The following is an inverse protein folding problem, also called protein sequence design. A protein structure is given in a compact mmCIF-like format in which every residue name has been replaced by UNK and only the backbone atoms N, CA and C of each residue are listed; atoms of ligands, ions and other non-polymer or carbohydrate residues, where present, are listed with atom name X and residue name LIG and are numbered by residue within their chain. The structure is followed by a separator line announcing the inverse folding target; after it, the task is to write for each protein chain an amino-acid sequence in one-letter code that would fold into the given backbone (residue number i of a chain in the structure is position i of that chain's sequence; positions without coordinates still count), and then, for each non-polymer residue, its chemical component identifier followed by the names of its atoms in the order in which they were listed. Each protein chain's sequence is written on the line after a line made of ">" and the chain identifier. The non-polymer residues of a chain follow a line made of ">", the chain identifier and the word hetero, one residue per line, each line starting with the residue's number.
data_IF_624279314909
#
_entry.id   IF_624279314909
#
_cell.length_a   1.000
_cell.length_b   1.000
_cell.length_c   1.000
_cell.angle_alpha   90.00
_cell.angle_beta   90.00
_cell.angle_gamma   90.00
#
_symmetry.space_group_name_H-M   'P 1'
#
loop_
_entity.id
_entity.type
_entity.pdbx_description
1 polymer ?
#
# COMPACT_ATOMS: atom_id res chain seq x y z
N UNK A 1 10.60 -10.39 14.12
CA UNK A 1 10.45 -11.68 13.22
C UNK A 1 11.61 -12.37 12.79
N UNK A 2 12.60 -11.77 12.43
CA UNK A 2 14.29 -11.91 12.28
C UNK A 2 14.70 -12.43 13.31
N UNK A 3 14.37 -11.90 14.78
CA UNK A 3 15.38 -12.60 15.57
C UNK A 3 14.14 -13.91 15.67
N UNK A 4 12.99 -13.90 16.05
CA UNK A 4 12.13 -15.14 16.32
C UNK A 4 12.68 -16.55 15.74
N UNK A 5 12.52 -16.29 14.07
CA UNK A 5 12.50 -17.50 13.03
C UNK A 5 14.36 -17.83 13.28
N UNK A 6 15.67 -16.69 12.91
CA UNK A 6 16.86 -16.98 12.55
C UNK A 6 17.70 -16.36 13.89
N UNK A 7 17.23 -15.98 14.73
CA UNK A 7 18.09 -15.58 16.09
C UNK A 7 19.35 -14.52 15.20
N UNK A 8 18.91 -13.32 14.16
CA UNK A 8 19.55 -12.45 14.09
C UNK A 8 19.91 -11.09 15.02
N UNK A 9 19.73 -10.81 15.73
CA UNK A 9 20.01 -10.61 17.01
C UNK A 9 20.70 -10.84 18.04
N UNK A 10 20.70 -12.17 18.51
CA UNK A 10 21.06 -12.81 19.18
C UNK A 10 22.17 -13.43 19.24
N UNK A 11 22.34 -14.31 18.02
CA UNK A 11 23.15 -15.39 17.59
C UNK A 11 24.05 -14.43 16.72
N UNK A 12 25.35 -14.68 17.46
CA UNK A 12 26.60 -14.14 16.34
C UNK A 12 26.95 -14.47 15.12
N UNK A 13 26.63 -15.88 15.25
CA UNK A 13 26.92 -16.80 13.47
C UNK A 13 26.12 -17.78 13.36
N UNK A 14 24.66 -16.98 12.87
CA UNK A 14 23.48 -17.56 11.99
C UNK A 14 24.21 -18.67 11.02
N UNK A 15 23.51 -19.62 10.77
CA UNK A 15 23.67 -20.94 9.11
C UNK A 15 23.50 -20.51 8.51
N UNK A 16 24.31 -20.92 7.49
CA UNK A 16 24.03 -20.37 6.01
C UNK A 16 22.49 -20.41 5.68
N UNK A 17 21.60 -21.41 6.00
CA UNK A 17 20.41 -21.59 5.77
C UNK A 17 19.65 -19.97 6.69
N UNK A 18 20.03 -20.26 7.79
CA UNK A 18 19.14 -18.83 8.27
C UNK A 18 19.62 -17.50 7.92
N UNK A 19 20.83 -17.51 7.26
CA UNK A 19 21.48 -16.21 6.51
C UNK A 19 20.47 -16.11 5.84
N UNK A 20 20.16 -17.12 4.69
CA UNK A 20 19.79 -17.27 3.31
C UNK A 20 18.05 -16.58 2.95
N UNK A 21 17.98 -17.67 4.27
CA UNK A 21 16.52 -17.54 4.40
C UNK A 21 15.49 -17.46 5.99
N UNK A 22 15.81 -16.00 6.09
CA UNK A 22 15.46 -15.83 7.65
C UNK A 22 14.52 -15.92 8.38
N UNK A 23 13.34 -16.10 7.17
CA UNK A 23 11.97 -16.35 7.39
C UNK A 23 11.30 -16.98 7.26
N UNK A 24 11.33 -17.71 5.79
CA UNK A 24 10.95 -18.85 4.97
C UNK A 24 11.99 -19.49 4.41
N UNK A 25 12.38 -20.76 4.56
CA UNK A 25 12.70 -21.52 3.98
C UNK A 25 12.29 -22.11 2.77
N UNK A 26 12.50 -22.02 1.70
CA UNK A 26 12.19 -21.96 -0.02
C UNK A 26 13.22 -22.45 -0.84
N UNK A 27 13.35 -23.34 -1.97
CA UNK A 27 13.73 -23.71 -2.73
C UNK A 27 13.95 -22.93 -4.21
N UNK A 28 12.63 -21.95 -4.14
CA UNK A 28 12.01 -21.24 -5.38
C UNK A 28 12.96 -20.20 -5.25
N UNK A 29 13.50 -19.55 -6.13
CA UNK A 29 14.83 -18.66 -6.83
C UNK A 29 13.97 -17.31 -6.03
N UNK A 30 13.05 -16.69 -5.94
CA UNK A 30 11.96 -15.82 -5.99
C UNK A 30 12.16 -15.70 -4.34
N UNK A 31 12.85 -16.69 -3.38
CA UNK A 31 12.80 -16.80 -1.70
C UNK A 31 14.00 -16.36 -1.29
N UNK A 32 15.22 -16.21 -2.47
CA UNK A 32 16.56 -15.74 -1.85
C UNK A 32 17.15 -14.40 -1.22
N UNK A 33 17.70 -14.41 0.07
CA UNK A 33 18.27 -13.20 0.19
C UNK A 33 17.02 -12.41 1.32
N UNK A 34 17.65 -11.57 2.24
CA UNK A 34 17.21 -10.96 3.02
C UNK A 34 15.95 -9.88 2.08
N UNK A 35 16.04 -9.29 1.52
CA UNK A 35 15.01 -8.08 0.29
C UNK A 35 13.81 -9.03 0.09
N UNK A 36 14.14 -10.17 -0.33
CA UNK A 36 13.09 -11.39 -0.86
C UNK A 36 12.14 -11.65 0.34
N UNK A 37 12.95 -12.15 1.03
CA UNK A 37 12.31 -12.72 2.35
C UNK A 37 11.31 -11.69 3.29
N UNK A 38 12.07 -10.26 3.60
CA UNK A 38 11.26 -9.20 3.83
C UNK A 38 10.03 -8.73 3.21
N UNK A 39 10.43 -8.40 1.78
CA UNK A 39 9.11 -8.90 0.75
C UNK A 39 8.06 -9.38 0.73
N UNK A 40 8.36 -10.99 1.00
CA UNK A 40 7.36 -12.07 1.36
C UNK A 40 6.67 -11.96 2.81
N UNK A 41 7.36 -11.57 4.01
CA UNK A 41 6.99 -11.28 4.80
C UNK A 41 5.85 -9.99 4.97
N UNK A 42 6.07 -8.78 4.71
CA UNK A 42 5.68 -7.47 4.54
C UNK A 42 4.23 -8.12 3.52
N UNK A 43 4.29 -8.56 2.67
CA UNK A 43 2.97 -8.95 1.74
C UNK A 43 2.31 -10.05 2.74
N UNK A 44 2.67 -10.88 3.44
CA UNK A 44 1.85 -12.02 3.86
C UNK A 44 1.47 -11.45 5.27
N UNK A 45 2.25 -10.23 5.68
CA UNK A 45 1.53 -9.09 7.20
C UNK A 45 0.24 -8.41 6.56
N UNK A 46 0.62 -7.54 5.65
CA UNK A 46 -0.78 -7.12 5.33
C UNK A 46 -1.94 -7.96 4.48
N UNK A 47 -1.86 -8.83 3.71
CA UNK A 47 -2.79 -9.75 3.56
C UNK A 47 -3.63 -10.36 4.58
N UNK A 48 -3.16 -10.72 6.03
CA UNK A 48 -3.56 -11.06 6.94
C UNK A 48 -4.43 -8.87 7.26
N UNK A 49 -3.37 -8.54 7.59
CA UNK A 49 -3.94 -6.99 8.55
C UNK A 49 -4.63 -6.45 7.63
N UNK A 50 -4.96 -6.36 5.93
CA UNK A 50 -5.95 -5.65 5.18
C UNK A 50 -7.00 -6.70 5.27
N UNK A 51 -6.34 -7.70 4.98
CA UNK A 51 -7.60 -8.74 5.13
C UNK A 51 -9.06 -8.60 5.97
N UNK A 52 -8.26 -8.56 7.45
CA UNK A 52 -9.31 -8.23 8.43
C UNK A 52 -10.25 -7.12 8.00
N UNK A 53 -9.60 -6.22 8.13
CA UNK A 53 -10.51 -4.76 7.92
C UNK A 53 -11.14 -4.60 7.00
N UNK A 54 -10.65 -4.56 5.58
CA UNK A 54 -11.14 -4.23 4.62
C UNK A 54 -11.98 -5.29 3.51
N UNK A 55 -11.37 -6.56 3.90
CA UNK A 55 -11.80 -7.52 2.45
C UNK A 55 -12.21 -9.05 3.20
N UNK A 56 -13.06 -8.51 4.49
CA UNK A 56 -13.77 -9.75 5.06
C UNK A 56 -12.99 -11.26 5.72
N UNK A 57 -11.93 -10.94 5.70
CA UNK A 57 -11.20 -11.97 6.27
C UNK A 57 -11.70 -12.87 7.38
N UNK A 58 -12.16 -13.48 7.54
CA UNK A 58 -13.18 -14.04 9.09
C UNK A 58 -12.70 -15.37 9.58
N UNK A 59 -12.05 -16.17 8.74
CA UNK A 59 -11.09 -17.49 8.92
C UNK A 59 -9.38 -18.03 8.34
N UNK A 60 -9.08 -18.23 9.26
CA UNK A 60 -7.69 -18.74 9.38
C UNK A 60 -8.02 -20.33 8.31
N UNK A 61 -6.73 -20.38 7.38
CA UNK A 61 -6.80 -21.99 6.67
C UNK A 61 -5.37 -22.43 6.94
N UNK A 62 -5.35 -23.93 7.16
CA UNK A 62 -3.92 -24.40 7.33
C UNK A 62 -3.63 -25.26 5.97
N UNK A 63 -2.77 -25.55 5.19
CA UNK A 63 -2.21 -26.11 4.14
C UNK A 63 -2.91 -27.80 4.39
N UNK A 64 -2.94 -28.18 5.62
CA UNK A 64 -3.49 -29.36 5.92
C UNK A 64 -4.84 -29.33 5.94
N UNK A 65 -5.53 -28.35 5.61
CA UNK A 65 -7.14 -27.64 5.38
C UNK A 65 -8.34 -27.91 6.67
N UNK A 66 -7.26 -27.75 7.88
CA UNK A 66 -7.83 -27.43 8.41
C UNK A 66 -8.45 -25.91 8.80
N UNK A 67 -9.49 -25.34 9.48
CA UNK A 67 -10.03 -23.94 9.16
C UNK A 67 -10.68 -23.40 10.62
N UNK A 68 -9.71 -22.16 11.12
CA UNK A 68 -10.21 -21.48 12.39
C UNK A 68 -11.20 -20.32 12.20
N UNK A 69 -12.17 -20.40 12.98
CA UNK A 69 -12.62 -19.05 12.58
C UNK A 69 -11.74 -18.01 14.03
N UNK A 70 -11.48 -16.47 12.66
CA UNK A 70 -10.87 -15.73 14.25
C UNK A 70 -11.96 -14.88 15.05
N UNK A 71 -11.20 -15.23 16.63
CA UNK A 71 -12.69 -14.13 17.09
C UNK A 71 -12.52 -12.71 16.80
N UNK A 72 -14.39 -12.15 16.58
CA UNK A 72 -14.35 -10.82 16.61
C UNK A 72 -13.56 -10.02 17.35
N UNK A 73 -12.89 -10.17 18.34
CA UNK A 73 -12.33 -9.13 19.16
C UNK A 73 -10.73 -8.97 18.72
N UNK A 74 -10.25 -9.60 18.18
CA UNK A 74 -8.95 -9.68 17.53
C UNK A 74 -8.69 -8.22 17.15
N UNK A 75 -7.20 -7.58 16.87
CA UNK A 75 -7.16 -6.06 16.58
C UNK A 75 -6.29 -7.11 15.04
N UNK A 76 -6.43 -6.22 13.82
CA UNK A 76 -5.52 -6.28 12.56
C UNK A 76 -4.34 -6.66 13.03
N UNK A 77 -3.41 -6.56 13.83
CA UNK A 77 -2.37 -6.60 13.62
C UNK A 77 -2.12 -8.24 14.48
N UNK A 78 -3.03 -8.53 15.29
CA UNK A 78 -3.27 -9.91 15.82
C UNK A 78 -3.22 -11.02 14.77
N UNK A 79 -4.49 -10.44 14.30
CA UNK A 79 -4.79 -11.33 12.79
C UNK A 79 -3.31 -11.45 11.96
N UNK A 80 -2.86 -10.24 11.40
CA UNK A 80 -1.54 -10.38 10.80
C UNK A 80 -0.78 -11.25 10.93
N UNK A 81 0.00 -11.35 12.29
CA UNK A 81 1.00 -12.24 12.90
C UNK A 81 -0.23 -13.74 12.65
N UNK A 82 -1.09 -13.99 13.09
CA UNK A 82 -2.19 -15.57 13.38
C UNK A 82 -1.80 -15.64 11.72
N UNK A 83 -2.23 -15.33 10.86
CA UNK A 83 -2.25 -15.47 9.23
C UNK A 83 -0.74 -15.37 8.50
N UNK A 84 0.31 -14.98 9.20
CA UNK A 84 1.64 -14.88 8.91
C UNK A 84 2.29 -16.08 9.41
N UNK A 85 2.05 -16.75 10.56
CA UNK A 85 2.48 -17.69 11.43
C UNK A 85 1.51 -19.15 11.09
N UNK A 86 0.21 -19.03 10.45
CA UNK A 86 -0.29 -20.69 9.41
C UNK A 86 0.20 -20.78 8.72
N UNK A 87 1.25 -19.80 7.69
CA UNK A 87 1.76 -20.47 6.45
C UNK A 87 2.98 -21.12 6.37
N UNK A 88 3.03 -22.27 5.62
CA UNK A 88 3.96 -23.28 5.40
C UNK A 88 3.81 -24.11 6.92
N UNK A 89 3.15 -23.86 7.67
CA UNK A 89 3.12 -24.32 9.46
C UNK A 89 1.90 -25.23 9.49
N UNK A 90 2.04 -25.95 10.19
CA UNK A 90 0.75 -27.03 10.93
C UNK A 90 -0.09 -25.99 12.24
N UNK A 91 -0.82 -26.66 12.25
CA UNK A 91 -1.64 -26.19 13.45
C UNK A 91 -0.87 -26.37 15.12
N UNK A 92 0.22 -27.41 15.54
CA UNK A 92 1.18 -27.54 16.59
C UNK A 92 1.85 -26.18 15.92
N UNK A 93 2.63 -26.48 15.41
CA UNK A 93 3.68 -25.52 14.70
C UNK A 93 3.47 -23.80 15.24
N UNK A 94 2.09 -23.63 14.59
CA UNK A 94 1.59 -22.34 14.79
C UNK A 94 1.21 -21.85 15.94
N UNK A 95 0.49 -22.72 16.85
CA UNK A 95 0.03 -22.90 18.58
C UNK A 95 1.47 -22.44 18.87
N UNK A 96 2.18 -23.05 18.71
CA UNK A 96 3.49 -23.04 19.19
C UNK A 96 4.34 -21.23 18.87
N UNK A 97 4.27 -20.65 17.93
CA UNK A 97 4.60 -19.58 17.63
C UNK A 97 3.61 -18.22 18.16
N UNK A 98 2.40 -18.73 18.35
CA UNK A 98 1.62 -17.77 18.56
C UNK A 98 0.55 -17.64 20.23
N UNK A 99 0.70 -19.12 20.36
CA UNK A 99 0.05 -18.99 22.18
C UNK A 99 0.61 -19.30 23.10
N UNK A 100 2.10 -19.74 22.67
CA UNK A 100 3.23 -20.49 24.21
C UNK A 100 4.00 -19.33 24.80
N UNK A 101 4.00 -19.00 26.09
CA UNK A 101 5.11 -18.32 26.55
C UNK A 101 6.87 -18.15 25.77
N UNK A 102 6.90 -19.47 25.24
CA UNK A 102 8.09 -19.06 24.03
C UNK A 102 7.82 -18.84 22.85
N UNK A 103 6.75 -18.41 22.29
CA UNK A 103 6.23 -18.21 21.15
C UNK A 103 6.99 -16.58 20.62
N UNK A 104 6.42 -16.25 19.30
CA UNK A 104 6.70 -14.98 19.21
C UNK A 104 6.68 -13.74 19.60
N UNK A 105 5.85 -13.78 20.72
CA UNK A 105 5.63 -12.99 21.91
C UNK A 105 6.24 -12.53 23.17
N UNK A 106 7.28 -13.61 23.59
CA UNK A 106 8.37 -13.14 23.93
C UNK A 106 9.35 -12.41 23.65
N UNK A 107 9.73 -12.93 22.26
CA UNK A 107 10.59 -12.43 21.60
C UNK A 107 10.36 -10.75 21.21
N UNK A 108 8.95 -10.34 21.06
CA UNK A 108 8.60 -9.12 21.04
C UNK A 108 8.95 -8.40 21.97
N UNK A 109 8.14 -8.97 23.29
CA UNK A 109 8.34 -8.27 24.56
C UNK A 109 10.02 -8.18 24.77
N UNK A 110 10.89 -8.71 24.90
CA UNK A 110 12.00 -8.82 25.29
C UNK A 110 12.27 -7.64 24.86
N UNK A 111 12.90 -7.51 23.32
CA UNK A 111 13.07 -6.11 22.58
C UNK A 111 12.20 -5.14 22.45
N UNK A 112 11.13 -4.94 22.83
CA UNK A 112 10.20 -3.97 22.29
C UNK A 112 9.34 -3.87 23.47
N UNK A 113 8.57 -4.33 24.59
CA UNK A 113 8.00 -4.20 25.63
C UNK A 113 6.62 -5.12 25.52
N UNK A 114 5.49 -3.95 26.04
CA UNK A 114 4.21 -5.15 26.35
C UNK A 114 3.63 -4.00 25.03
N UNK A 115 3.26 -4.86 23.62
CA UNK A 115 2.87 -3.86 22.49
C UNK A 115 1.33 -3.44 23.38
N UNK A 116 0.31 -3.99 24.04
CA UNK A 116 -1.11 -3.60 24.42
C UNK A 116 -0.91 -1.97 25.35
N UNK A 117 -0.17 -1.96 25.38
CA UNK A 117 -0.06 -0.33 26.39
C UNK A 117 -0.95 0.68 25.92
N UNK A 118 -0.48 1.06 24.36
CA UNK A 118 -1.09 1.94 23.23
C UNK A 118 -2.06 1.42 23.51
N UNK A 119 -2.95 1.90 23.45
CA UNK A 119 -4.72 0.93 23.08
C UNK A 119 -5.46 2.20 21.65
N UNK A 120 -4.86 3.51 21.58
CA UNK A 120 -5.61 4.16 21.12
C UNK A 120 -5.32 3.88 19.13
N UNK A 121 -6.06 3.60 18.41
CA UNK A 121 -5.95 3.21 17.26
C UNK A 121 -5.24 4.41 16.45
N UNK A 122 -4.50 3.62 15.43
CA UNK A 122 -3.47 3.91 14.70
C UNK A 122 -4.21 5.21 13.44
N UNK A 123 -5.43 4.86 13.31
CA UNK A 123 -5.80 5.51 12.79
C UNK A 123 -7.43 5.71 13.33
N UNK A 124 -7.64 6.73 13.59
CA UNK A 124 -9.26 7.49 14.25
C UNK A 124 -10.23 6.97 13.38
N UNK A 125 -11.87 6.72 13.93
CA UNK A 125 -12.20 6.17 13.54
C UNK A 125 -13.30 7.14 12.59
N UNK A 126 -13.08 8.55 12.88
CA UNK A 126 -13.66 10.19 12.14
C UNK A 126 -12.59 10.57 11.22
N UNK A 127 -11.88 9.82 10.91
CA UNK A 127 -10.74 10.33 10.12
C UNK A 127 -11.26 11.23 9.02
N UNK A 128 -11.09 11.88 8.68
CA UNK A 128 -11.19 13.21 7.42
C UNK A 128 -10.41 13.51 6.33
N UNK A 129 -10.82 12.73 5.15
CA UNK A 129 -9.91 13.22 4.16
C UNK A 129 -9.90 14.93 3.83
N UNK A 130 -8.08 15.25 3.38
CA UNK A 130 -8.14 16.82 3.62
C UNK A 130 -8.47 17.08 2.33
N UNK A 131 -8.71 18.25 1.53
CA UNK A 131 -9.47 18.52 0.10
C UNK A 131 -7.79 18.37 -0.76
N UNK A 132 -8.12 17.33 -1.51
CA UNK A 132 -7.05 17.32 -2.88
C UNK A 132 -6.97 17.52 -4.21
N UNK A 133 -6.95 18.00 -4.74
CA UNK A 133 -6.22 18.48 -6.20
C UNK A 133 -6.35 17.26 -6.93
N UNK A 134 -6.92 17.57 -8.45
CA UNK A 134 -6.25 16.44 -9.75
C UNK A 134 -4.56 16.71 -9.79
N UNK A 135 -3.97 15.76 -10.21
CA UNK A 135 -2.33 15.69 -10.16
C UNK A 135 -2.19 16.11 -11.19
N UNK A 136 -2.87 16.83 -11.96
CA UNK A 136 -2.14 17.45 -13.33
C UNK A 136 -2.88 18.38 -13.87
N UNK A 137 -2.16 19.38 -14.31
CA UNK A 137 -2.77 21.01 -15.16
C UNK A 137 -4.20 20.97 -15.34
N UNK A 138 -4.77 22.25 -14.93
CA UNK A 138 -5.83 22.34 -15.75
C UNK A 138 -5.84 22.24 -17.52
N UNK A 139 -6.87 22.09 -18.09
CA UNK A 139 -6.53 22.28 -19.24
C UNK A 139 -5.83 20.93 -20.18
N UNK A 140 -5.55 19.92 -19.32
CA UNK A 140 -4.54 18.72 -19.78
C UNK A 140 -5.74 17.76 -19.19
N UNK A 141 -5.65 16.61 -20.25
CA UNK A 141 -6.29 15.19 -20.52
C UNK A 141 -5.77 14.30 -19.80
N UNK A 142 -5.89 13.89 -18.66
CA UNK A 142 -5.63 12.24 -17.94
C UNK A 142 -6.60 11.16 -18.46
N UNK A 143 -5.72 10.06 -18.59
CA UNK A 143 -6.53 8.57 -18.73
C UNK A 143 -6.71 7.96 -17.09
N UNK A 144 -8.06 8.04 -16.52
CA UNK A 144 -8.00 6.81 -15.47
C UNK A 144 -8.17 5.24 -15.93
N UNK A 145 -6.73 4.66 -16.10
CA UNK A 145 -6.07 3.38 -16.23
C UNK A 145 -6.38 2.56 -15.48
N UNK A 146 -6.31 2.79 -14.34
CA UNK A 146 -6.78 1.80 -13.01
C UNK A 146 -7.51 2.56 -12.03
N UNK A 147 -8.40 1.58 -11.56
CA UNK A 147 -9.78 1.58 -10.72
C UNK A 147 -8.67 1.43 -9.13
N UNK A 148 -9.68 1.10 -7.69
CA UNK A 148 -9.15 0.93 -6.46
C UNK A 148 -8.34 -0.32 -7.07
N UNK A 149 -6.79 -0.26 -6.78
CA UNK A 149 -5.77 -1.01 -6.13
C UNK A 149 -4.44 -0.87 -5.23
N UNK A 150 -3.83 -1.81 -4.71
CA UNK A 150 -3.01 -2.36 -3.60
C UNK A 150 -2.05 -0.44 -3.66
N UNK A 151 -1.74 -0.08 -2.86
CA UNK A 151 -1.13 1.06 -2.51
C UNK A 151 0.38 0.99 -2.88
N UNK A 152 0.75 -0.45 -2.21
CA UNK A 152 2.31 -0.82 -2.63
C UNK A 152 1.97 -2.90 -2.48
N UNK A 153 2.29 -2.74 -3.70
CA UNK A 153 1.76 -4.50 -4.15
C UNK A 153 0.65 -4.72 -3.53
N UNK A 154 -0.16 -6.31 -4.41
CA UNK A 154 -1.66 -6.61 -4.00
C UNK A 154 -2.33 -7.07 -2.80
N UNK A 155 -1.10 -7.08 -2.17
CA UNK A 155 -1.53 -7.33 -0.42
C UNK A 155 -1.98 -6.21 0.32
N UNK A 156 -1.48 -5.28 -0.12
CA UNK A 156 -1.99 -3.60 0.90
C UNK A 156 -3.67 -3.43 0.76
N UNK A 157 -3.91 -2.50 1.34
CA UNK A 157 -5.23 -1.62 0.87
C UNK A 157 -5.15 -1.39 -0.56
N UNK A 158 -6.47 -1.86 -0.53
CA UNK A 158 -7.12 -0.99 -2.27
C UNK A 158 -6.94 0.50 -2.15
N UNK A 159 -6.07 1.07 -1.92
CA UNK A 159 -5.34 2.82 -1.43
C UNK A 159 -5.02 3.70 -2.88
N UNK A 160 -4.72 2.66 -3.85
CA UNK A 160 -4.43 3.61 -5.10
C UNK A 160 -5.19 3.44 -6.72
N UNK A 161 -4.93 4.32 -7.27
CA UNK A 161 -5.15 4.52 -8.85
C UNK A 161 -4.86 5.03 -9.26
N UNK A 162 -4.62 4.42 -10.98
CA UNK A 162 -3.43 5.10 -11.88
C UNK A 162 -3.99 5.54 -12.81
N UNK A 163 -3.42 6.78 -13.64
CA UNK A 163 -3.68 7.96 -14.04
C UNK A 163 -2.44 7.83 -15.49
N UNK A 164 -2.87 7.26 -16.63
CA UNK A 164 -1.89 7.32 -17.71
C UNK A 164 -1.70 8.90 -18.07
N UNK A 165 -0.92 9.70 -18.69
CA UNK A 165 -0.39 11.10 -19.04
C UNK A 165 -0.71 11.66 -20.17
N UNK A 166 -1.41 12.73 -20.77
CA UNK A 166 -1.48 12.64 -22.34
C UNK A 166 -0.76 12.18 -23.64
N UNK A 167 0.47 11.96 -23.66
CA UNK A 167 1.60 11.78 -24.38
C UNK A 167 1.73 10.09 -24.44
N UNK A 168 1.98 9.88 -25.73
CA UNK A 168 1.78 8.37 -26.27
C UNK A 168 3.15 8.34 -26.82
N UNK A 169 3.65 7.17 -27.12
CA UNK A 169 4.51 7.20 -28.14
C UNK A 169 4.16 6.32 -29.32
N UNK A 170 4.48 6.88 -30.57
CA UNK A 170 4.21 6.27 -31.69
C UNK A 170 4.91 4.89 -32.04
N UNK A 171 6.01 4.85 -31.54
CA UNK A 171 7.75 3.98 -31.82
C UNK A 171 6.95 2.20 -30.79
N UNK A 172 6.00 2.40 -30.19
CA UNK A 172 5.10 1.26 -29.48
C UNK A 172 5.59 0.71 -27.95
N UNK A 173 6.67 1.22 -27.77
CA UNK A 173 7.48 1.57 -26.25
C UNK A 173 6.54 2.33 -25.32
N UNK A 174 6.14 1.19 -24.37
CA UNK A 174 5.27 1.68 -23.68
C UNK A 174 5.36 2.57 -22.70
N UNK A 175 7.00 2.19 -22.17
CA UNK A 175 7.98 2.67 -21.52
C UNK A 175 8.73 4.09 -21.49
N UNK A 176 8.29 5.27 -20.56
CA UNK A 176 9.30 5.93 -21.40
C UNK A 176 8.92 7.56 -20.05
N UNK A 177 9.17 8.60 -20.13
CA UNK A 177 9.33 9.46 -19.27
C UNK A 177 8.21 10.62 -20.16
N UNK A 178 7.45 10.91 -19.75
CA UNK A 178 6.07 11.70 -20.08
C UNK A 178 7.01 13.26 -20.28
N UNK A 179 6.17 14.06 -21.11
CA UNK A 179 6.32 15.42 -21.15
C UNK A 179 5.42 16.15 -20.18
N UNK A 180 4.42 15.81 -19.48
CA UNK A 180 3.31 16.34 -18.86
C UNK A 180 3.59 15.90 -17.19
N UNK A 181 3.82 17.01 -16.28
CA UNK A 181 3.82 17.06 -14.60
C UNK A 181 2.93 16.24 -14.44
N UNK A 182 3.23 15.44 -13.45
CA UNK A 182 2.46 15.53 -12.00
C UNK A 182 2.63 16.02 -11.65
N UNK A 183 1.63 16.62 -10.56
CA UNK A 183 1.27 18.07 -9.55
C UNK A 183 1.29 17.52 -8.26
N UNK A 184 1.67 18.11 -6.91
CA UNK A 184 1.28 17.92 -5.89
C UNK A 184 -0.45 18.26 -5.87
N UNK A 185 -1.28 17.04 -5.34
CA UNK A 185 -2.40 17.35 -4.92
C UNK A 185 -3.21 18.14 -3.93
N UNK A 186 -2.33 18.95 -2.88
CA UNK A 186 -2.01 19.71 -2.04
C UNK A 186 -0.74 20.26 -1.21
N UNK A 187 -1.09 21.18 -0.36
CA UNK A 187 0.00 22.03 -0.11
C UNK A 187 1.03 20.91 1.27
N UNK A 188 2.37 20.83 1.01
CA UNK A 188 3.08 20.27 2.57
C UNK A 188 4.95 20.32 1.95
N UNK A 189 5.10 19.04 2.35
CA UNK A 189 6.76 18.68 2.38
C UNK A 189 7.15 17.74 1.72
N UNK A 190 7.86 17.48 0.54
CA UNK A 190 8.74 16.40 0.17
C UNK A 190 9.05 15.64 1.71
N UNK A 191 8.62 14.41 2.22
CA UNK A 191 8.79 14.01 3.27
C UNK A 191 10.15 12.77 2.67
N UNK A 192 9.53 12.14 1.54
CA UNK A 192 10.77 11.04 1.08
C UNK A 192 10.36 10.88 -0.20
N UNK A 193 11.47 10.87 -1.27
CA UNK A 193 11.61 10.61 -2.40
C UNK A 193 13.09 9.62 -3.16
N UNK A 194 12.38 8.97 -3.43
CA UNK A 194 13.44 7.68 -3.73
C UNK A 194 12.73 6.39 -5.01
N UNK A 195 13.52 6.06 -5.48
CA UNK A 195 13.44 4.66 -5.93
C UNK A 195 11.67 4.72 -7.33
N UNK A 196 11.62 5.77 -7.66
CA UNK A 196 10.79 6.31 -8.21
C UNK A 196 9.15 6.79 -7.61
N UNK A 197 9.19 6.58 -6.43
CA UNK A 197 8.66 7.30 -5.23
C UNK A 197 8.49 8.61 -4.55
N UNK A 198 7.41 9.50 -4.60
CA UNK A 198 7.60 10.87 -3.88
C UNK A 198 6.04 10.58 -2.93
N UNK A 199 7.00 11.06 -1.82
CA UNK A 199 6.10 10.69 -0.51
C UNK A 199 5.62 12.87 -0.44
N UNK A 200 4.57 13.12 -0.36
CA UNK A 200 4.16 14.16 0.24
C UNK A 200 3.53 14.56 1.62
N UNK A 201 4.15 14.69 2.68
CA UNK A 201 3.87 14.90 3.54
C UNK A 201 2.14 16.36 4.23
N UNK A 202 1.80 16.25 4.62
CA UNK A 202 0.12 17.21 4.42
C UNK A 202 0.52 18.08 5.99
N UNK A 203 1.22 17.29 6.91
CA UNK A 203 1.38 18.27 8.29
C UNK A 203 2.38 18.95 8.38
N UNK A 204 3.55 18.33 7.79
CA UNK A 204 4.74 19.55 7.57
C UNK A 204 5.81 18.91 8.24
N UNK A 205 5.83 17.93 9.48
CA UNK A 205 6.73 17.69 10.05
C UNK A 205 7.67 17.00 8.89
N UNK A 206 7.61 16.40 8.05
CA UNK A 206 8.90 15.80 7.33
C UNK A 206 9.04 14.07 7.66
N UNK A 207 7.69 13.94 7.92
CA UNK A 207 7.90 12.55 8.28
C UNK A 207 6.44 11.76 7.31
N UNK A 208 7.06 10.56 7.02
CA UNK A 208 5.78 10.12 6.03
C UNK A 208 5.50 8.96 6.98
N UNK A 209 5.65 8.59 8.36
CA UNK A 209 4.96 7.76 9.17
C UNK A 209 4.03 8.38 9.79
N UNK A 210 3.77 9.51 9.64
CA UNK A 210 2.68 10.46 10.80
C UNK A 210 2.10 11.05 9.61
N UNK A 211 0.59 11.58 10.18
CA UNK A 211 -0.80 12.37 9.68
C UNK A 211 -1.04 12.21 8.34
N UNK A 212 -1.36 12.58 7.53
CA UNK A 212 -1.77 12.78 6.26
C UNK A 212 -0.68 12.97 4.85
N UNK A 213 -0.74 11.30 4.28
CA UNK A 213 0.54 11.32 3.44
C UNK A 213 0.42 11.09 1.90
N UNK A 214 0.56 11.63 0.69
CA UNK A 214 -0.08 11.33 -0.58
C UNK A 214 1.35 11.22 -1.39
N UNK A 215 1.19 9.36 -1.80
CA UNK A 215 2.35 8.53 -2.03
C UNK A 215 2.27 8.80 -3.83
N UNK A 216 3.02 9.34 -4.75
CA UNK A 216 3.18 9.12 -5.89
C UNK A 216 4.03 8.08 -6.19
N UNK A 217 4.11 7.02 -7.49
CA UNK A 217 4.65 6.27 -7.94
C UNK A 217 5.00 6.40 -8.95
N UNK A 218 6.10 5.85 -9.81
CA UNK A 218 5.77 5.87 -11.19
C UNK A 218 6.81 7.09 -11.49
N UNK A 219 7.58 7.25 -11.05
CA UNK A 219 7.88 9.33 -11.00
C UNK A 219 9.49 8.73 -11.87
N UNK A 220 9.41 9.34 -12.63
CA UNK A 220 11.10 9.84 -13.33
C UNK A 220 11.71 9.80 -12.43
N UNK A 221 13.11 9.14 -11.80
CA UNK A 221 14.26 9.91 -11.24
C UNK A 221 14.83 11.46 -11.92
N UNK A 222 15.04 11.53 -13.17
CA UNK A 222 15.01 12.82 -13.77
C UNK A 222 13.74 13.77 -13.67
N UNK A 223 13.94 14.91 -13.02
CA UNK A 223 13.24 16.32 -12.19
C UNK A 223 12.31 15.93 -10.93
N UNK A 224 12.43 14.86 -10.59
CA UNK A 224 11.51 14.26 -9.17
C UNK A 224 11.68 15.18 -8.07
N UNK A 225 11.06 15.46 -7.33
CA UNK A 225 11.12 16.49 -6.61
C UNK A 225 11.69 16.35 -5.27
N UNK A 226 12.82 16.98 -4.52
CA UNK A 226 13.76 16.42 -3.67
C UNK A 226 13.13 16.24 -2.25
N UNK A 227 13.53 15.61 -1.67
CA UNK A 227 12.97 15.66 -0.10
C UNK A 227 13.35 16.78 0.55
N UNK A 228 12.40 17.48 1.52
CA UNK A 228 12.37 18.68 2.23
C UNK A 228 12.25 19.78 1.41
N UNK A 229 11.60 19.99 -0.13
CA UNK A 229 11.02 20.82 -0.64
C UNK A 229 9.71 20.83 -0.04
N UNK A 230 9.14 22.24 -0.47
CA UNK A 230 7.94 22.88 0.32
C UNK A 230 7.08 22.91 -0.77
N UNK A 231 5.76 22.27 -1.12
CA UNK A 231 5.48 22.62 -2.52
C UNK A 231 3.72 23.28 -2.30
N UNK A 232 3.28 24.09 -2.62
CA UNK A 232 1.68 24.02 -2.91
C UNK A 232 1.24 23.57 -3.81
N UNK A 233 -0.40 23.04 -3.85
CA UNK A 233 -1.25 22.58 -4.63
C UNK A 233 -1.11 23.00 -6.18
N UNK A 234 -0.94 21.56 -6.87
CA UNK A 234 -0.51 22.18 -8.15
C UNK A 234 1.05 22.73 -8.64
N UNK A 235 1.84 22.28 -7.95
CA UNK A 235 3.11 22.77 -8.26
C UNK A 235 4.00 20.98 -9.00
N UNK A 236 4.61 21.29 -9.95
CA UNK A 236 5.30 19.87 -10.17
C UNK A 236 5.57 19.10 -9.44
N UNK A 237 5.67 17.91 -9.21
CA UNK A 237 6.29 16.96 -8.10
C UNK A 237 7.44 15.76 -8.88
N UNK A 238 7.01 15.92 -10.54
CA UNK A 238 8.17 15.10 -11.13
C UNK A 238 7.15 14.84 -12.13
N UNK A 239 7.23 13.67 -13.34
CA UNK A 239 7.12 12.97 -14.04
C UNK A 239 6.71 11.51 -14.26
N UNK A 240 5.47 11.29 -14.78
CA UNK A 240 5.09 10.42 -15.32
C UNK A 240 6.44 9.07 -15.87
N UNK A 241 6.45 8.16 -15.48
CA UNK A 241 7.24 6.87 -16.35
C UNK A 241 6.90 5.98 -15.83
N UNK A 242 7.87 4.65 -15.59
CA UNK A 242 7.93 2.96 -15.00
C UNK A 242 8.79 3.11 -13.96
N UNK A 243 9.21 4.00 -13.47
CA UNK A 243 10.31 3.77 -12.38
C UNK A 243 9.96 3.47 -11.20
N UNK A 244 10.40 2.77 -10.20
CA UNK A 244 9.81 1.92 -9.30
C UNK A 244 8.93 1.04 -9.16
N UNK A 245 9.38 -0.53 -8.40
CA UNK A 245 7.80 -1.30 -8.02
C UNK A 245 7.67 -2.05 -9.80
N UNK A 246 6.95 -2.55 -10.24
CA UNK A 246 6.56 -3.33 -11.47
C UNK A 246 5.51 -2.12 -11.95
N UNK A 247 5.60 -2.33 -13.34
CA UNK A 247 4.89 -1.28 -14.34
C UNK A 247 4.80 -2.00 -15.44
N UNK A 248 3.84 -1.94 -16.43
CA UNK A 248 3.37 -2.67 -17.54
C UNK A 248 3.58 -1.48 -18.88
N UNK A 249 3.31 0.07 -18.04
CA UNK A 249 3.19 1.17 -18.81
C UNK A 249 4.07 2.50 -18.48
N UNK A 250 3.72 3.84 -18.68
CA UNK A 250 4.40 4.64 -18.51
C UNK A 250 2.39 5.67 -17.71
N UNK A 251 2.45 5.51 -16.24
CA UNK A 251 1.66 6.19 -15.58
C UNK A 251 1.38 6.71 -14.14
N UNK A 252 1.09 7.32 -14.10
CA UNK A 252 0.85 7.70 -12.09
C UNK A 252 0.63 6.77 -11.56
N UNK A 253 1.01 6.12 -10.36
CA UNK A 253 0.10 5.50 -9.87
C UNK A 253 -0.15 6.66 -7.89
N UNK A 254 -1.14 6.84 -7.69
CA UNK A 254 -1.65 7.72 -6.74
C UNK A 254 -2.01 7.49 -5.53
N UNK A 255 -1.53 7.19 -4.09
CA UNK A 255 -2.32 6.75 -3.25
C UNK A 255 -2.29 7.41 -2.17
N UNK A 256 -2.95 6.88 -0.76
CA UNK A 256 -2.88 8.12 0.26
C UNK A 256 -2.66 6.90 1.55
N UNK A 257 -1.68 7.28 2.42
CA UNK A 257 -1.64 6.61 3.69
C UNK A 257 -2.03 7.83 5.47
N UNK A 258 -2.69 7.20 6.05
CA UNK A 258 -2.48 7.98 7.19
C UNK A 258 -1.43 7.47 8.77
N UNK A 259 -1.00 7.98 9.25
CA UNK A 259 -0.07 7.16 9.94
C UNK A 259 0.74 6.33 9.94
N UNK A 260 1.57 6.31 8.36
CA UNK A 260 1.80 4.66 7.89
C UNK A 260 1.22 3.34 7.86
N UNK A 261 -0.63 3.63 7.63
CA UNK A 261 -1.36 2.86 7.31
C UNK A 261 -1.64 3.22 5.83
N UNK A 262 -2.11 2.21 5.15
CA UNK A 262 -2.62 2.58 3.44
C UNK A 262 -3.92 2.76 3.58
N UNK A 263 -4.93 3.79 3.10
CA UNK A 263 -5.95 4.58 3.76
C UNK A 263 -7.18 3.84 2.10
N UNK A 264 -7.57 2.90 2.48
CA UNK A 264 -8.25 2.29 1.20
C UNK A 264 -9.29 3.25 0.28
N UNK A 265 -9.07 3.23 -1.09
CA UNK A 265 -9.80 4.47 -1.76
C UNK A 265 -11.59 4.65 -1.52
N UNK A 266 -11.93 2.91 -1.04
CA UNK A 266 -13.41 3.18 -0.65
C UNK A 266 -13.83 2.10 0.25
N UNK A 267 -14.69 2.01 1.15
CA UNK A 267 -14.55 0.29 1.90
C UNK A 267 -16.37 0.04 1.49
N UNK A 268 -16.83 -0.46 0.77
CA UNK A 268 -17.66 -1.09 0.30
C UNK A 268 -17.98 -2.64 1.72
N UNK A 269 -17.04 -3.16 1.79
CA UNK A 269 -16.84 -4.73 2.59
C UNK A 269 -16.40 -4.34 4.16
N UNK A 270 -16.31 -2.71 4.46
CA UNK A 270 -15.53 -2.69 5.69
C UNK A 270 -16.42 -2.85 6.99
N UNK A 271 -15.92 -3.15 8.27
CA UNK A 271 -16.50 -2.93 9.86
C UNK A 271 -16.83 -1.68 9.79
N UNK A 272 -18.31 -1.33 10.36
CA UNK A 272 -18.51 0.39 10.60
C UNK A 272 -17.24 1.03 11.38
N UNK A 273 -16.63 0.32 12.20
CA UNK A 273 -15.44 0.77 12.93
C UNK A 273 -14.06 0.81 12.15
N UNK A 274 -13.85 0.10 11.13
CA UNK A 274 -12.99 0.14 10.34
C UNK A 274 -13.44 1.46 8.65
N UNK A 275 -14.47 1.65 8.86
CA UNK A 275 -14.81 2.75 7.53
C UNK A 275 -13.84 3.76 7.59
N UNK A 276 -13.33 4.03 6.28
CA UNK A 276 -12.65 5.26 5.74
C UNK A 276 -12.95 6.33 5.38
N UNK A 277 -12.78 7.58 4.62
CA UNK A 277 -12.95 8.04 4.05
C UNK A 277 -12.83 8.11 2.49
N UNK A 278 -14.10 8.19 1.88
CA UNK A 278 -13.95 7.99 0.37
C UNK A 278 -12.83 8.32 -0.19
N UNK A 279 -12.01 7.76 -1.46
CA UNK A 279 -10.86 8.96 -1.68
C UNK A 279 -11.31 9.82 -2.78
N UNK A 280 -11.45 11.49 -2.46
CA UNK A 280 -11.69 12.19 -3.88
C UNK A 280 -10.25 13.05 -4.06
N UNK A 281 -10.46 13.09 -5.23
CA UNK A 281 -9.52 13.67 -6.07
C UNK A 281 -10.09 14.95 -7.14
N UNK A 282 -10.06 16.32 -6.24
CA UNK A 282 -10.68 17.62 -7.21
C UNK A 282 -12.00 17.00 -7.39
N UNK A 283 -12.79 16.52 -6.01
CA UNK A 283 -14.32 16.50 -6.37
C UNK A 283 -15.38 15.07 -6.80
N UNK A 284 -13.82 13.95 -7.20
CA UNK A 284 -14.03 13.11 -8.30
C UNK A 284 -14.25 12.06 -6.96
N UNK A 285 -15.36 11.29 -6.63
CA UNK A 285 -15.34 10.43 -5.60
C UNK A 285 -14.89 8.71 -6.24
N UNK A 286 -13.98 8.25 -5.42
CA UNK A 286 -13.56 6.24 -5.58
C UNK A 286 -14.77 5.79 -5.90
N UNK A 287 -15.49 4.86 -6.45
CA UNK A 287 -16.46 3.65 -6.31
C UNK A 287 -15.83 2.38 -6.80
N UNK A 288 -15.29 1.59 -6.18
CA UNK A 288 -15.15 0.23 -6.63
C UNK A 288 -15.63 -0.75 -7.16
N UNK A 289 -15.27 -1.64 -6.53
CA UNK A 289 -16.44 -3.02 -7.41
C UNK A 289 -15.79 -4.28 -6.47
N UNK A 290 -16.49 -4.43 -5.27
CA UNK A 290 -16.05 -5.82 -4.39
C UNK A 290 -15.55 -7.08 -5.18
N UNK A 291 -14.06 -7.12 -4.75
CA UNK A 291 -13.12 -8.32 -4.95
C UNK A 291 -12.95 -8.10 -6.86
N UNK A 292 -12.76 -7.31 -7.24
CA UNK A 292 -12.25 -7.06 -8.88
C UNK A 292 -11.23 -5.50 -8.86
N UNK A 293 -9.91 -6.13 -8.29
CA UNK A 293 -9.18 -5.05 -8.09
C UNK A 293 -8.59 -4.38 -9.36
N UNK A 294 -7.73 -2.98 -9.89
CA UNK A 294 -8.05 -2.38 -10.70
C UNK A 294 -9.54 -1.93 -11.39
N UNK A 295 -10.70 -2.45 -11.02
CA UNK A 295 -12.06 -2.30 -11.48
C UNK A 295 -13.01 -0.86 -10.80
N UNK A 296 -13.53 -0.34 -11.13
CA UNK A 296 -14.41 0.84 -11.08
C UNK A 296 -14.63 2.13 -11.40
N UNK A 297 -14.86 2.50 -11.11
CA UNK A 297 -15.16 4.12 -11.86
C UNK A 297 -15.07 5.34 -10.72
N UNK A 298 -14.77 6.74 -11.21
CA UNK A 298 -14.45 8.09 -10.92
C UNK A 298 -16.16 8.02 -11.08
N UNK A 299 -17.04 8.74 -9.70
CA UNK A 299 -18.28 9.74 -9.71
C UNK A 299 -18.03 11.27 -9.11
N UNK A 300 -18.35 12.26 -9.93
CA UNK A 300 -18.56 13.59 -10.03
C UNK A 300 -19.63 14.41 -10.95
N UNK A 301 -20.91 14.75 -9.83
CA UNK A 301 -21.85 15.61 -10.08
C UNK A 301 -23.14 14.83 -11.37
N UNK A 302 -22.66 13.32 -10.97
CA UNK A 302 -23.53 12.46 -12.32
C UNK A 302 -22.73 12.34 -13.08
N UNK A 303 -21.33 12.64 -13.54
CA UNK A 303 -20.73 12.37 -14.25
C UNK A 303 -19.76 10.78 -13.75
N UNK A 304 -19.78 9.99 -14.74
CA UNK A 304 -19.05 8.79 -14.06
C UNK A 304 -17.74 8.72 -15.15
N UNK A 305 -17.00 7.96 -15.15
CA UNK A 305 -15.39 7.77 -15.59
C UNK A 305 -15.10 6.49 -15.16
N UNK A 306 -15.26 5.61 -16.14
CA UNK A 306 -14.86 4.11 -15.73
C UNK A 306 -13.31 3.65 -15.86
N UNK A 307 -12.77 3.03 -15.34
CA UNK A 307 -11.32 2.40 -15.12
C UNK A 307 -10.86 1.92 -16.64
N UNK A 308 -10.41 2.37 -17.01
CA UNK A 308 -10.23 1.11 -18.44
C UNK A 308 -8.25 1.81 -18.89
N UNK A 309 -7.79 0.61 -19.07
CA UNK A 309 -6.21 -0.13 -19.07
C UNK A 309 -6.09 0.87 -20.71
N UNK A 310 -6.60 1.57 -21.68
CA UNK A 310 -6.28 1.92 -22.62
C UNK A 310 -6.28 3.00 -22.50
N UNK A 311 -6.43 3.98 -23.85
CA UNK A 311 -6.64 5.51 -23.57
C UNK A 311 -7.07 6.00 -25.27
N UNK A 312 -7.98 4.94 -25.71
CA UNK A 312 -8.68 5.53 -26.81
C UNK A 312 -10.05 5.41 -26.78
N UNK A 313 -10.22 4.99 -25.51
CA UNK A 313 -11.72 5.56 -24.91
C UNK A 313 -11.67 6.79 -24.53
N UNK A 314 -13.06 7.43 -24.15
CA UNK A 314 -13.29 8.85 -23.38
C UNK A 314 -14.06 8.68 -22.26
N UNK A 315 -14.58 7.22 -22.10
CA UNK A 315 -14.87 7.03 -20.66
C UNK A 315 -14.21 6.74 -19.71
N UNK A 316 -13.05 7.08 -19.89
CA UNK A 316 -12.02 7.56 -19.01
C UNK A 316 -11.14 8.85 -18.91
N UNK A 317 -11.31 9.63 -19.35
CA UNK A 317 -10.58 10.55 -19.89
C UNK A 317 -11.23 11.38 -18.26
N UNK A 318 -10.14 11.97 -17.55
CA UNK A 318 -10.33 13.40 -16.64
C UNK A 318 -9.41 14.79 -16.68
N UNK A 319 -10.38 15.60 -16.59
CA UNK A 319 -9.69 16.90 -16.72
C UNK A 319 -10.48 17.20 -15.32
N UNK A 320 -9.42 18.38 -14.99
CA UNK A 320 -10.56 19.71 -13.99
C UNK A 320 -12.15 20.11 -14.71
#
# INVERSE_FOLDING_TARGET
>A
LLEYRAGWLSNPNPSQVQKTFPLIFSLETNRFGLYRQLSWAAYHLNAGYYGWKYRALTTLEFETGERFLYDSGLNAATVALQYFFSLKSDVISWRSAIATPQGFFATYYAYFGDPFVDKDPIVPNNLIQPDLGLPFASGEVWFFTGGAHGGWASSSAWAALDFAPPDERTDGVFCFISNYWVRAVADGIIARSQNGGVWLDLDGDGDDSTGWVIFYLHIATQDQASVGTRVNRGDPIGKASCEGGYSTATHLHIARKYNGEWIPTDCPQCASHDARPTFNLGGWQVVSIPNQEYQGYLDFNGQRLTAEQGRLSVVNRISW
#
